data_IF_975034162032
#
_entry.id   IF_975034162032
#
_cell.length_a   1.000
_cell.length_b   1.000
_cell.length_c   1.000
_cell.angle_alpha   90.00
_cell.angle_beta   90.00
_cell.angle_gamma   90.00
#
_symmetry.space_group_name_H-M   'P 1'
#
loop_
_entity.id
_entity.type
_entity.pdbx_description
1 polymer ?
#
# COMPACT_ATOMS: atom_id res chain seq x y z
N UNK A 1 19.46 56.60 16.85
CA UNK A 1 20.52 56.17 15.98
C UNK A 1 20.65 54.81 16.11
N UNK A 2 21.75 54.42 17.39
CA UNK A 2 22.15 52.87 17.08
C UNK A 2 20.79 51.84 17.62
N UNK A 3 19.96 52.34 18.55
CA UNK A 3 18.52 51.62 19.35
C UNK A 3 17.51 51.66 18.27
N UNK A 4 17.39 52.52 17.04
CA UNK A 4 16.56 52.73 15.87
C UNK A 4 16.79 51.73 14.99
N UNK A 5 17.84 51.40 14.81
CA UNK A 5 18.69 50.55 13.92
C UNK A 5 18.35 49.51 13.86
N UNK A 6 18.66 49.22 15.37
CA UNK A 6 17.93 47.94 15.57
C UNK A 6 17.16 47.12 16.09
N UNK A 7 16.01 48.45 15.79
CA UNK A 7 15.09 48.09 16.40
C UNK A 7 14.24 47.53 14.83
N UNK A 8 14.56 48.61 13.71
CA UNK A 8 14.38 47.87 12.03
C UNK A 8 15.02 46.70 11.65
N UNK A 9 16.48 46.30 11.65
CA UNK A 9 16.93 45.09 11.52
C UNK A 9 16.84 43.78 12.18
N UNK A 10 16.31 43.67 13.53
CA UNK A 10 16.19 42.48 14.13
C UNK A 10 14.62 42.14 13.71
N UNK A 11 13.63 43.10 13.00
CA UNK A 11 12.41 42.56 12.39
C UNK A 11 11.94 41.82 10.99
N UNK A 12 13.53 42.55 10.26
CA UNK A 12 13.81 42.23 8.98
C UNK A 12 14.41 40.77 9.04
N UNK A 13 15.21 40.46 9.56
CA UNK A 13 16.12 39.52 9.89
C UNK A 13 15.31 38.08 10.28
N UNK A 14 14.40 38.60 11.02
CA UNK A 14 13.36 37.50 11.84
C UNK A 14 12.22 36.72 10.62
N UNK A 15 11.95 37.89 9.61
CA UNK A 15 11.02 37.71 8.33
C UNK A 15 11.76 37.30 7.20
N UNK A 16 13.03 37.35 7.13
CA UNK A 16 13.75 36.51 6.34
C UNK A 16 13.57 34.56 6.41
N UNK A 17 14.36 34.78 8.05
CA UNK A 17 14.36 33.73 8.34
C UNK A 17 13.26 32.64 8.22
N UNK A 18 12.05 33.83 8.48
CA UNK A 18 10.36 33.15 8.59
C UNK A 18 10.72 32.24 7.01
N UNK A 19 10.86 33.01 6.04
CA UNK A 19 10.47 33.06 4.82
C UNK A 19 11.62 32.04 4.17
N UNK A 20 12.83 31.92 4.76
CA UNK A 20 13.68 30.18 4.29
C UNK A 20 12.71 29.02 5.00
N UNK A 21 12.62 29.49 6.21
CA UNK A 21 11.71 28.66 6.83
C UNK A 21 10.10 27.56 5.61
N UNK A 22 9.69 28.75 5.59
CA UNK A 22 8.57 28.53 4.67
C UNK A 22 8.53 28.06 3.18
N UNK A 23 10.09 28.56 2.87
CA UNK A 23 10.30 27.97 1.23
C UNK A 23 10.91 26.44 1.41
N UNK A 24 12.03 26.21 2.69
CA UNK A 24 12.23 24.91 2.78
C UNK A 24 10.92 24.02 3.30
N UNK A 25 10.05 24.45 3.96
CA UNK A 25 8.65 23.60 4.03
C UNK A 25 8.19 23.68 2.72
N UNK A 26 7.79 24.02 1.90
CA UNK A 26 7.42 24.01 0.64
C UNK A 26 8.08 23.31 0.01
N UNK A 27 9.11 23.15 -0.48
CA UNK A 27 10.12 22.24 -1.11
C UNK A 27 9.44 21.13 -0.17
N UNK A 28 10.08 21.01 0.49
CA UNK A 28 10.06 19.45 1.45
C UNK A 28 8.55 18.81 0.95
N UNK A 29 7.52 19.51 1.07
CA UNK A 29 5.92 18.95 0.48
C UNK A 29 5.63 18.90 -0.77
N UNK A 30 6.30 19.71 -0.80
CA UNK A 30 6.05 19.06 -2.83
C UNK A 30 6.86 18.17 -3.10
N UNK A 31 8.26 17.92 -2.86
CA UNK A 31 8.96 16.62 -3.19
C UNK A 31 8.11 15.04 -2.41
N UNK A 32 7.86 15.25 -1.72
CA UNK A 32 6.97 13.97 -0.46
C UNK A 32 5.44 14.04 -1.73
N UNK A 33 4.56 14.82 -1.93
CA UNK A 33 3.41 14.28 -2.67
C UNK A 33 3.34 13.96 -4.23
N UNK A 34 4.76 14.50 -4.33
CA UNK A 34 4.76 13.60 -6.08
C UNK A 34 5.00 11.91 -5.42
N UNK A 35 5.56 11.28 -4.61
CA UNK A 35 5.80 10.33 -4.60
C UNK A 35 4.11 9.61 -3.80
N UNK A 36 3.57 10.71 -3.03
CA UNK A 36 2.01 9.89 -2.26
C UNK A 36 1.19 9.76 -3.63
N UNK A 37 1.94 10.75 -4.69
CA UNK A 37 0.53 10.85 -5.60
C UNK A 37 0.92 9.70 -6.39
N UNK A 38 2.04 8.99 -6.97
CA UNK A 38 2.42 7.80 -7.43
C UNK A 38 1.19 6.14 -7.01
N UNK A 39 2.12 6.67 -5.47
CA UNK A 39 1.40 5.58 -4.43
C UNK A 39 -0.29 5.50 -4.66
N UNK A 40 -0.78 6.98 -4.55
CA UNK A 40 -2.21 6.93 -4.48
C UNK A 40 -2.93 6.48 -5.80
N UNK A 41 -2.17 6.56 -6.91
CA UNK A 41 -2.87 6.16 -8.54
C UNK A 41 -2.82 4.80 -8.07
N UNK A 42 -1.11 4.08 -7.56
CA UNK A 42 -1.47 2.80 -8.07
C UNK A 42 -1.85 1.91 -7.13
N UNK A 43 -2.47 2.49 -5.59
CA UNK A 43 -3.69 2.33 -4.93
C UNK A 43 -5.08 2.17 -5.78
N UNK A 44 -5.42 3.22 -5.93
CA UNK A 44 -6.90 3.94 -7.32
C UNK A 44 -6.51 2.39 -8.21
N UNK A 45 -5.97 2.32 -8.91
CA UNK A 45 -5.64 1.24 -10.10
C UNK A 45 -6.07 -0.48 -9.38
N UNK A 46 -5.85 -0.75 -7.73
CA UNK A 46 -5.77 -1.93 -7.30
C UNK A 46 -7.32 -1.54 -7.17
N UNK A 47 -7.83 -0.94 -6.19
CA UNK A 47 -8.90 -0.44 -5.72
C UNK A 47 -9.74 -1.25 -6.97
N UNK A 48 -9.78 -0.40 -8.38
CA UNK A 48 -10.66 -0.28 -9.50
C UNK A 48 -10.67 -1.62 -9.91
N UNK A 49 -9.04 -2.15 -9.94
CA UNK A 49 -9.51 -3.55 -10.45
C UNK A 49 -10.20 -4.28 -9.40
N UNK A 50 -10.08 -4.62 -8.26
CA UNK A 50 -10.42 -5.49 -7.72
C UNK A 50 -12.15 -5.61 -7.52
N UNK A 51 -12.18 -4.44 -7.57
CA UNK A 51 -13.95 -4.04 -7.76
C UNK A 51 -14.69 -4.50 -8.29
N UNK A 52 -14.07 -4.43 -9.89
CA UNK A 52 -14.59 -5.30 -11.11
C UNK A 52 -14.27 -6.35 -11.02
N UNK A 53 -13.09 -7.34 -10.56
CA UNK A 53 -13.19 -8.78 -10.72
C UNK A 53 -13.65 -9.56 -9.49
N UNK A 54 -13.86 -8.47 -8.88
CA UNK A 54 -14.58 -9.66 -7.38
C UNK A 54 -16.23 -9.43 -8.18
N UNK A 55 -16.69 -8.16 -8.19
CA UNK A 55 -18.39 -8.26 -8.92
C UNK A 55 -18.64 -9.22 -10.04
N UNK A 56 -17.20 -9.16 -11.01
CA UNK A 56 -17.13 -10.21 -11.71
C UNK A 56 -17.21 -11.70 -11.10
N UNK A 57 -16.62 -11.88 -10.66
CA UNK A 57 -16.74 -13.31 -10.29
C UNK A 57 -18.30 -14.15 -9.11
N UNK A 58 -18.54 -12.62 -8.47
CA UNK A 58 -20.21 -12.84 -8.05
C UNK A 58 -21.13 -13.17 -9.11
N UNK A 59 -21.10 -12.35 -10.33
CA UNK A 59 -21.76 -12.12 -11.38
C UNK A 59 -21.99 -13.71 -11.76
N UNK A 60 -20.45 -14.16 -12.56
CA UNK A 60 -20.37 -15.42 -13.00
C UNK A 60 -20.60 -16.65 -11.40
N UNK A 61 -20.66 -16.88 -10.72
CA UNK A 61 -21.22 -17.84 -9.58
C UNK A 61 -22.37 -17.89 -9.46
N UNK A 62 -22.91 -16.79 -9.74
CA UNK A 62 -24.17 -16.41 -10.16
C UNK A 62 -25.13 -17.10 -10.34
N UNK A 63 -24.47 -17.38 -12.07
CA UNK A 63 -24.90 -17.55 -13.22
C UNK A 63 -24.15 -18.87 -13.56
N UNK A 64 -23.65 -19.62 -12.57
CA UNK A 64 -23.14 -20.65 -12.74
C UNK A 64 -21.98 -20.76 -13.56
N UNK A 65 -21.51 -19.79 -14.02
CA UNK A 65 -20.53 -19.62 -15.13
C UNK A 65 -19.08 -20.12 -14.80
N UNK A 66 -18.83 -20.04 -13.73
CA UNK A 66 -17.52 -20.93 -13.20
C UNK A 66 -17.22 -21.67 -12.38
N UNK A 67 -16.62 -22.71 -12.87
CA UNK A 67 -16.59 -24.40 -12.65
C UNK A 67 -15.36 -24.74 -12.38
N UNK A 68 -13.97 -24.07 -13.48
CA UNK A 68 -12.87 -24.34 -13.63
C UNK A 68 -11.99 -23.19 -13.18
N UNK A 69 -10.75 -23.32 -12.91
CA UNK A 69 -9.67 -22.40 -12.61
C UNK A 69 -9.72 -21.77 -14.41
N UNK A 70 -10.03 -22.46 -15.42
CA UNK A 70 -9.84 -21.51 -16.56
C UNK A 70 -10.85 -20.37 -16.87
N UNK A 71 -11.99 -20.69 -16.15
CA UNK A 71 -12.81 -19.98 -16.37
C UNK A 71 -12.55 -18.45 -15.33
N UNK A 72 -11.66 -18.69 -13.92
CA UNK A 72 -11.47 -17.64 -13.63
C UNK A 72 -10.33 -16.47 -13.75
N UNK A 73 -9.43 -17.82 -14.31
CA UNK A 73 -8.27 -16.59 -15.56
C UNK A 73 -9.00 -16.30 -16.40
N UNK A 74 -9.83 -16.26 -17.12
CA UNK A 74 -10.45 -15.21 -18.14
C UNK A 74 -10.78 -13.92 -17.64
N UNK A 75 -11.76 -14.48 -17.08
CA UNK A 75 -12.26 -13.18 -16.19
C UNK A 75 -11.31 -12.20 -15.58
N UNK A 76 -10.02 -12.71 -15.01
CA UNK A 76 -9.07 -12.18 -15.04
C UNK A 76 -7.66 -11.29 -15.53
N UNK A 77 -7.99 -12.62 -16.66
CA UNK A 77 -7.12 -11.53 -17.90
C UNK A 77 -7.45 -10.39 -18.50
N UNK A 78 -9.11 -10.58 -18.52
CA UNK A 78 -9.84 -9.63 -18.95
C UNK A 78 -10.65 -8.08 -18.61
N UNK A 79 -10.22 -8.60 -16.95
CA UNK A 79 -10.51 -7.26 -16.28
C UNK A 79 -9.37 -6.58 -16.36
N UNK A 80 -7.83 -7.50 -16.09
CA UNK A 80 -6.61 -6.87 -15.63
C UNK A 80 -6.08 -6.34 -17.40
N UNK A 81 -6.70 -6.24 -18.46
CA UNK A 81 -6.61 -5.83 -19.31
C UNK A 81 -5.19 -6.27 -19.98
N UNK A 82 -4.46 -7.36 -19.83
CA UNK A 82 -3.50 -7.65 -20.32
C UNK A 82 -3.31 -8.18 -21.63
N UNK A 83 -2.50 -8.28 -21.96
CA UNK A 83 -2.22 -9.35 -23.78
C UNK A 83 -1.27 -10.50 -23.37
N UNK A 84 -1.23 -11.40 -24.20
CA UNK A 84 -0.92 -12.65 -23.99
C UNK A 84 1.33 -12.64 -23.86
N UNK A 85 1.63 -11.57 -23.57
CA UNK A 85 2.90 -11.28 -23.59
C UNK A 85 3.36 -11.30 -22.03
N UNK A 86 2.07 -10.63 -21.23
CA UNK A 86 2.52 -10.27 -19.85
C UNK A 86 2.34 -11.64 -19.01
N UNK A 87 4.10 -12.74 -18.95
CA UNK A 87 4.35 -13.93 -18.53
C UNK A 87 3.86 -14.01 -17.26
N UNK A 88 3.54 -12.12 -16.53
CA UNK A 88 3.57 -12.22 -15.18
C UNK A 88 1.96 -12.35 -14.50
N UNK A 89 1.08 -12.35 -15.81
CA UNK A 89 -0.37 -12.46 -15.21
C UNK A 89 -0.85 -13.14 -13.89
N UNK A 90 -0.87 -14.46 -13.75
CA UNK A 90 -0.83 -15.18 -12.18
C UNK A 90 -0.63 -14.67 -11.34
N UNK A 91 0.40 -13.83 -11.22
CA UNK A 91 0.66 -13.51 -9.78
C UNK A 91 -0.73 -12.75 -9.12
N UNK A 92 -0.70 -12.55 -7.86
CA UNK A 92 -1.26 -12.10 -7.12
C UNK A 92 -2.86 -12.95 -7.59
N UNK A 93 -3.35 -13.38 -8.38
CA UNK A 93 -4.56 -14.03 -8.42
C UNK A 93 -4.75 -15.15 -7.04
N UNK A 94 -4.25 -15.67 -6.49
CA UNK A 94 -4.34 -16.04 -5.10
C UNK A 94 -4.65 -15.36 -4.14
N UNK A 95 -4.10 -14.89 -4.09
CA UNK A 95 -4.04 -13.39 -3.38
C UNK A 95 -5.51 -12.87 -3.55
N UNK A 96 -6.14 -12.51 -4.51
CA UNK A 96 -6.97 -11.78 -4.82
C UNK A 96 -8.54 -12.78 -4.55
N UNK A 97 -8.29 -14.13 -4.81
CA UNK A 97 -9.03 -15.52 -4.57
C UNK A 97 -9.15 -15.54 -3.19
N UNK A 98 -8.44 -15.60 -2.33
CA UNK A 98 -8.37 -15.53 -1.06
C UNK A 98 -9.04 -14.38 -0.03
N UNK A 99 -8.46 -13.02 -1.04
CA UNK A 99 -9.38 -11.37 -0.34
C UNK A 99 -11.19 -11.82 -0.55
N UNK A 100 -11.45 -12.55 -1.75
CA UNK A 100 -13.07 -12.64 -2.13
C UNK A 100 -13.37 -14.00 -1.47
N UNK A 101 -12.50 -15.15 -0.87
CA UNK A 101 -13.23 -15.93 0.17
C UNK A 101 -13.08 -15.37 1.22
N UNK A 102 -12.94 -14.29 1.87
CA UNK A 102 -12.72 -13.94 3.34
C UNK A 102 -14.10 -13.11 2.86
N UNK A 103 -14.51 -12.64 1.68
CA UNK A 103 -15.38 -11.50 1.28
C UNK A 103 -16.68 -12.27 1.61
N UNK A 104 -16.14 -13.80 1.27
CA UNK A 104 -17.98 -14.54 0.87
C UNK A 104 -18.14 -15.26 2.23
N UNK A 105 -17.00 -15.55 2.88
CA UNK A 105 -17.24 -16.00 4.43
C UNK A 105 -18.01 -14.79 5.66
N UNK A 106 -17.24 -13.68 5.30
CA UNK A 106 -18.05 -12.52 5.89
C UNK A 106 -19.40 -12.35 5.53
N UNK A 107 -19.29 -12.15 4.58
CA UNK A 107 -21.02 -11.88 3.80
C UNK A 107 -21.05 -10.22 3.77
N UNK A 108 -19.86 -10.09 3.39
CA UNK A 108 -19.33 -8.66 3.09
C UNK A 108 -20.32 -8.29 1.68
N UNK A 109 -21.70 -7.05 2.20
CA UNK A 109 -22.74 -6.85 1.40
C UNK A 109 -22.31 -5.55 0.34
N UNK A 110 -20.84 -4.96 0.20
CA UNK A 110 -20.48 -4.83 -0.76
C UNK A 110 -19.97 -5.33 -2.01
N UNK A 111 -19.89 -6.41 -1.60
CA UNK A 111 -19.42 -8.17 -2.88
C UNK A 111 -20.59 -8.80 -3.18
N UNK A 112 -21.55 -9.13 -1.89
CA UNK A 112 -22.21 -10.39 -2.03
C UNK A 112 -23.15 -9.70 -1.50
N UNK A 113 -24.17 -10.17 -2.48
CA UNK A 113 -25.85 -9.24 -2.48
C UNK A 113 -26.06 -10.30 -1.28
N UNK A 114 -27.15 -9.57 -0.93
CA UNK A 114 -28.05 -10.27 0.57
C UNK A 114 -28.64 -10.91 -0.06
N UNK A 115 -29.18 -11.47 -1.56
CA UNK A 115 -30.15 -12.06 -1.46
C UNK A 115 -29.52 -13.48 -1.90
N UNK A 116 -27.94 -13.32 -2.05
CA UNK A 116 -27.21 -14.70 -1.73
C UNK A 116 -27.89 -15.81 -0.97
N UNK A 117 -28.14 -17.09 -0.93
CA UNK A 117 -28.71 -18.16 0.49
C UNK A 117 -27.28 -18.57 0.35
N UNK A 118 -27.59 -19.13 1.93
CA UNK A 118 -26.34 -20.01 2.18
C UNK A 118 -25.65 -20.69 2.04
N UNK A 119 -27.19 -21.63 1.60
CA UNK A 119 -26.54 -22.86 0.61
C UNK A 119 -25.13 -22.54 -0.88
N UNK A 120 -25.73 -21.62 -1.28
CA UNK A 120 -25.09 -21.25 -2.49
C UNK A 120 -23.68 -20.57 -2.21
N UNK A 121 -23.46 -19.32 -0.91
CA UNK A 121 -22.04 -18.93 -0.60
C UNK A 121 -21.37 -20.55 -0.19
N UNK A 122 -21.86 -21.76 0.52
CA UNK A 122 -20.84 -22.86 0.94
C UNK A 122 -20.78 -23.42 -0.36
N UNK A 123 -21.58 -23.41 -1.61
CA UNK A 123 -21.27 -23.93 -2.74
C UNK A 123 -20.03 -23.42 -3.37
N UNK A 124 -20.04 -22.18 -3.12
CA UNK A 124 -19.10 -20.98 -4.12
C UNK A 124 -17.44 -20.93 -3.56
N UNK A 125 -17.65 -21.32 -1.70
CA UNK A 125 -16.73 -21.67 -1.13
C UNK A 125 -16.20 -23.03 -1.22
N UNK A 126 -16.68 -24.07 -1.66
CA UNK A 126 -15.95 -25.11 -1.97
C UNK A 126 -14.99 -25.27 -3.30
N UNK A 127 -15.51 -24.42 -4.17
CA UNK A 127 -15.28 -24.41 -5.45
C UNK A 127 -14.31 -23.75 -5.72
N UNK A 128 -14.43 -22.54 -4.76
CA UNK A 128 -13.11 -21.56 -4.62
C UNK A 128 -11.87 -22.18 -3.89
N UNK A 129 -12.31 -22.96 -3.17
CA UNK A 129 -11.05 -23.51 -2.32
C UNK A 129 -10.23 -24.59 -3.06
N UNK A 130 -10.80 -25.41 -4.04
CA UNK A 130 -10.56 -26.10 -5.38
C UNK A 130 -9.98 -25.41 -6.32
N UNK A 131 -10.07 -24.17 -6.31
CA UNK A 131 -9.45 -23.82 -7.82
C UNK A 131 -7.90 -22.72 -7.10
N UNK A 132 -7.98 -22.20 -5.30
CA UNK A 132 -6.82 -21.53 -5.17
C UNK A 132 -6.09 -22.80 -5.25
N UNK A 133 -6.61 -24.15 -4.41
CA UNK A 133 -5.43 -25.20 -4.80
C UNK A 133 -5.17 -25.38 -5.93
N UNK A 134 -5.99 -25.60 -7.04
CA UNK A 134 -5.59 -26.07 -8.13
C UNK A 134 -4.16 -25.15 -8.56
N UNK A 135 -4.06 -23.88 -8.69
CA UNK A 135 -3.58 -22.79 -9.09
C UNK A 135 -2.40 -22.65 -8.07
N UNK A 136 -2.72 -22.83 -6.64
CA UNK A 136 -1.09 -23.15 -6.09
C UNK A 136 -0.51 -24.05 -6.18
N UNK A 137 -0.70 -25.32 -7.05
CA UNK A 137 -0.07 -26.24 -7.44
C UNK A 137 0.60 -26.03 -8.90
N UNK A 138 0.27 -25.33 -9.25
CA UNK A 138 0.12 -24.95 -10.66
C UNK A 138 1.42 -24.07 -10.41
N UNK A 139 1.02 -22.64 -9.80
CA UNK A 139 2.17 -21.80 -9.49
C UNK A 139 2.97 -21.73 -8.04
N UNK A 140 3.15 -22.16 -7.53
CA UNK A 140 3.66 -22.16 -6.44
C UNK A 140 4.38 -20.98 -6.04
N UNK A 141 3.91 -20.41 -4.59
CA UNK A 141 4.31 -19.29 -4.29
C UNK A 141 4.42 -17.86 -4.90
N UNK A 142 3.38 -17.78 -5.66
CA UNK A 142 2.78 -16.60 -6.64
C UNK A 142 2.38 -15.38 -6.01
N UNK A 143 2.05 -15.59 -4.80
CA UNK A 143 1.69 -14.36 -4.24
C UNK A 143 2.66 -13.68 -3.22
N UNK A 144 3.79 -14.29 -3.36
CA UNK A 144 5.26 -13.86 -2.74
C UNK A 144 5.73 -12.75 -3.94
N UNK A 145 6.52 -11.61 -2.94
CA UNK A 145 7.36 -10.77 -4.25
C UNK A 145 8.51 -11.86 -4.49
N UNK A 146 8.60 -11.22 -6.30
CA UNK A 146 9.32 -12.03 -7.01
C UNK A 146 10.84 -12.46 -6.67
N UNK A 147 11.14 -11.72 -5.82
CA UNK A 147 12.38 -12.19 -4.91
C UNK A 147 12.86 -13.37 -3.84
N UNK A 148 11.50 -13.37 -2.82
CA UNK A 148 11.17 -14.18 -2.48
C UNK A 148 10.87 -16.04 -2.60
N UNK A 149 9.87 -15.10 -4.02
CA UNK A 149 9.87 -16.45 -4.84
C UNK A 149 10.77 -17.12 -5.49
N UNK A 150 11.68 -16.46 -6.35
CA UNK A 150 12.90 -16.85 -6.79
C UNK A 150 13.56 -17.64 -5.68
N UNK A 151 14.36 -17.28 -4.44
CA UNK A 151 14.76 -17.98 -3.44
C UNK A 151 13.85 -19.16 -2.84
N UNK A 152 12.40 -19.27 -3.15
CA UNK A 152 12.06 -20.14 -2.66
C UNK A 152 11.85 -21.41 -3.92
N UNK A 153 11.61 -21.09 -5.21
CA UNK A 153 12.04 -22.09 -6.19
C UNK A 153 13.34 -22.87 -6.41
N UNK A 154 14.21 -21.74 -6.09
CA UNK A 154 15.87 -22.52 -5.78
C UNK A 154 16.03 -23.85 -4.89
N UNK A 155 15.37 -23.12 -3.73
CA UNK A 155 14.97 -24.21 -2.52
C UNK A 155 14.62 -25.27 -3.16
N UNK A 156 13.27 -25.82 -3.83
CA UNK A 156 12.82 -26.33 -4.39
C UNK A 156 13.25 -27.62 -5.20
N UNK A 157 13.77 -26.81 -6.28
CA UNK A 157 14.83 -26.86 -6.98
C UNK A 157 15.91 -28.36 -6.63
N UNK A 158 17.06 -27.23 -5.56
CA UNK A 158 17.82 -28.12 -4.79
C UNK A 158 17.46 -29.14 -3.68
N UNK A 159 16.33 -29.19 -3.54
CA UNK A 159 15.73 -30.39 -2.43
C UNK A 159 15.55 -31.26 -3.07
N UNK A 160 15.00 -31.11 -4.45
CA UNK A 160 14.62 -32.19 -5.65
C UNK A 160 15.95 -32.85 -6.13
N UNK A 161 17.33 -31.99 -5.89
CA UNK A 161 18.78 -32.90 -6.24
C UNK A 161 19.47 -33.17 -4.63
N UNK A 162 18.34 -33.22 -3.42
CA UNK A 162 19.54 -33.49 -2.01
C UNK A 162 20.45 -32.84 -1.72
N UNK A 163 20.38 -31.50 -2.27
CA UNK A 163 21.63 -30.69 -2.05
C UNK A 163 21.15 -29.65 -0.90
N UNK A 164 21.40 -29.94 0.63
CA UNK A 164 21.03 -29.54 1.56
C UNK A 164 22.62 -28.46 1.81
N UNK A 165 23.01 -28.32 0.82
CA UNK A 165 23.79 -27.32 1.49
C UNK A 165 23.75 -26.04 0.71
N UNK A 166 23.14 -26.24 -0.49
CA UNK A 166 22.63 -24.86 -0.97
C UNK A 166 21.11 -24.62 -0.79
N UNK A 167 20.43 -25.46 -0.14
CA UNK A 167 19.29 -25.16 0.43
C UNK A 167 19.75 -24.24 1.90
N UNK A 168 20.62 -24.91 2.60
CA UNK A 168 20.89 -24.04 3.94
C UNK A 168 21.14 -22.01 3.54
N UNK A 169 21.86 -22.12 2.36
CA UNK A 169 22.81 -20.82 2.17
C UNK A 169 21.55 -20.29 1.31
N UNK A 170 20.58 -20.60 0.45
CA UNK A 170 19.38 -20.15 -0.18
C UNK A 170 18.00 -19.70 1.07
N UNK A 171 18.03 -20.62 2.29
CA UNK A 171 17.49 -20.50 3.51
C UNK A 171 18.31 -19.69 4.24
N UNK A 172 19.59 -18.98 4.51
CA UNK A 172 20.18 -17.67 4.47
C UNK A 172 19.73 -16.50 3.82
N UNK A 173 19.78 -16.61 2.44
CA UNK A 173 19.30 -15.75 1.84
C UNK A 173 18.11 -15.22 1.95
N UNK A 174 17.10 -15.56 1.87
CA UNK A 174 15.92 -15.28 2.35
C UNK A 174 15.30 -14.62 3.71
N UNK A 175 16.21 -15.24 4.80
CA UNK A 175 16.61 -14.89 6.17
C UNK A 175 16.81 -13.57 6.02
N UNK A 176 17.93 -13.03 5.38
CA UNK A 176 18.39 -11.64 5.26
C UNK A 176 17.59 -10.93 4.30
N UNK A 177 17.17 -11.49 3.70
CA UNK A 177 15.81 -10.37 2.73
C UNK A 177 14.93 -10.18 3.95
N UNK A 178 14.13 -10.85 4.16
CA UNK A 178 13.06 -10.64 5.20
C UNK A 178 13.39 -9.09 6.57
N UNK A 179 14.70 -10.10 7.18
CA UNK A 179 15.19 -8.75 7.95
C UNK A 179 15.48 -7.58 7.77
N UNK A 180 16.09 -7.30 6.07
CA UNK A 180 16.26 -5.82 5.63
C UNK A 180 14.48 -5.68 5.59
N UNK A 181 13.66 -6.43 4.97
CA UNK A 181 12.26 -5.61 4.64
C UNK A 181 11.93 -5.39 5.69
N UNK A 182 12.16 -6.10 7.13
CA UNK A 182 11.37 -5.15 8.47
C UNK A 182 12.23 -4.06 8.96
N UNK A 183 13.32 -4.10 8.53
CA UNK A 183 14.47 -2.90 9.00
C UNK A 183 13.61 -1.73 8.15
N UNK A 184 13.09 -1.83 6.70
CA UNK A 184 12.71 -1.06 6.05
C UNK A 184 11.06 -0.21 6.44
N UNK A 185 10.37 -1.52 6.74
CA UNK A 185 9.02 -0.66 7.15
C UNK A 185 9.37 -0.11 8.04
N UNK A 186 10.02 -1.01 9.45
CA UNK A 186 9.88 0.23 10.49
C UNK A 186 11.00 1.79 10.61
N UNK A 187 11.58 1.90 9.62
CA UNK A 187 12.32 2.71 9.10
C UNK A 187 11.07 3.85 8.59
N UNK A 188 10.34 3.09 7.67
CA UNK A 188 8.96 4.29 6.97
C UNK A 188 7.61 4.34 8.21
N UNK A 189 7.39 3.44 8.96
CA UNK A 189 6.81 3.67 10.23
C UNK A 189 7.40 5.30 11.09
N UNK A 190 8.82 4.69 11.41
CA UNK A 190 9.20 5.95 12.41
C UNK A 190 9.32 7.27 11.32
N UNK A 191 9.77 7.29 9.96
CA UNK A 191 9.39 8.35 9.26
C UNK A 191 8.16 9.14 9.58
N UNK A 192 6.79 8.60 9.77
CA UNK A 192 5.16 8.76 9.56
C UNK A 192 5.57 9.31 11.29
N UNK A 193 5.80 8.95 12.13
CA UNK A 193 5.85 9.48 13.35
C UNK A 193 6.20 10.31 13.73
N UNK A 194 7.44 11.31 13.23
CA UNK A 194 8.29 12.11 12.75
C UNK A 194 8.03 13.20 12.28
N UNK A 195 6.57 12.65 11.15
CA UNK A 195 6.67 13.60 10.69
C UNK A 195 4.79 14.21 10.89
N UNK A 196 4.25 13.66 12.52
CA UNK A 196 3.23 13.96 12.82
C UNK A 196 3.52 15.07 14.25
N UNK A 197 5.14 14.69 14.48
CA UNK A 197 5.65 15.55 15.71
C UNK A 197 5.54 16.73 15.37
N UNK A 198 6.42 16.75 13.72
CA UNK A 198 6.75 18.37 13.04
C UNK A 198 5.79 19.03 13.16
N UNK A 199 4.29 18.40 12.03
CA UNK A 199 3.38 18.76 12.36
C UNK A 199 2.44 19.59 13.45
N UNK A 200 2.87 19.13 14.36
CA UNK A 200 2.25 19.50 15.88
C UNK A 200 2.98 20.53 16.44
N UNK A 201 4.20 20.63 15.87
CA UNK A 201 5.11 21.95 16.54
C UNK A 201 4.79 23.05 15.55
N UNK A 202 4.24 22.63 14.58
CA UNK A 202 4.31 23.91 13.46
C UNK A 202 2.76 24.50 13.54
N UNK A 203 1.75 23.54 14.11
CA UNK A 203 0.48 24.33 14.63
C UNK A 203 1.15 25.02 15.85
N UNK A 204 1.19 24.54 17.06
CA UNK A 204 1.80 25.49 17.72
C UNK A 204 2.63 26.57 17.57
N UNK A 205 3.47 26.42 17.33
CA UNK A 205 4.20 27.34 16.27
C UNK A 205 3.40 28.79 15.78
N UNK A 206 2.61 28.24 15.11
CA UNK A 206 1.29 28.89 14.52
C UNK A 206 0.53 30.01 15.27
N UNK A 207 0.25 29.18 16.34
CA UNK A 207 -1.20 29.78 17.06
C UNK A 207 -0.30 30.76 18.08
N UNK A 208 1.25 30.27 18.64
CA UNK A 208 2.06 31.22 19.16
C UNK A 208 2.24 32.76 18.63
N UNK A 209 2.47 32.52 17.18
CA UNK A 209 2.70 33.94 16.48
C UNK A 209 1.42 34.29 16.53
N UNK A 210 0.15 33.78 16.36
CA UNK A 210 -1.35 34.51 16.11
C UNK A 210 -1.08 35.32 17.07
N UNK A 211 -1.06 34.64 18.84
CA UNK A 211 -1.62 35.45 19.82
C UNK A 211 -0.28 36.60 20.05
N UNK A 212 1.14 36.64 19.67
CA UNK A 212 2.01 37.45 19.82
C UNK A 212 1.79 38.50 19.03
N UNK A 213 1.17 38.58 17.30
CA UNK A 213 0.87 39.58 16.56
C UNK A 213 -0.09 40.09 17.09
N UNK A 214 -0.97 39.41 17.73
CA UNK A 214 -2.37 40.24 18.72
C UNK A 214 -2.07 41.19 19.67
N UNK A 215 -1.00 40.37 20.20
CA UNK A 215 -0.28 41.11 21.69
C UNK A 215 -0.19 42.74 20.91
N UNK A 216 1.30 42.56 20.25
CA UNK A 216 1.61 43.05 19.69
C UNK A 216 1.03 44.39 18.81
N UNK A 217 -0.07 44.30 18.35
CA UNK A 217 -1.17 45.29 17.54
C UNK A 217 -1.97 45.81 18.57
N UNK A 218 -2.12 45.19 19.84
CA UNK A 218 -2.97 45.85 20.99
C UNK A 218 -1.54 46.98 21.59
N UNK A 219 -0.61 46.54 21.63
CA UNK A 219 0.61 47.45 22.48
C UNK A 219 0.69 48.55 21.47
N UNK A 220 0.54 48.51 20.32
CA UNK A 220 0.86 49.69 19.04
C UNK A 220 0.16 50.54 19.13
N UNK A 221 -1.30 50.17 19.45
CA UNK A 221 -2.77 51.08 19.33
C UNK A 221 -2.63 51.94 20.82
N UNK A 222 -1.93 51.12 21.87
CA UNK A 222 -1.51 51.76 23.15
C UNK A 222 -2.81 52.02 24.19
N UNK A 223 -3.11 50.66 23.69
CA UNK A 223 -4.54 49.79 24.90
C UNK A 223 -3.55 49.01 25.87
#
# INVERSE_FOLDING_TARGET
>A
MVEELSAEIVPAVVLVAYFIVIVIALIAVRRNRAGQIRDRDDIRLEKKFKAKFFRSLTEGFQLESIKTLEDILNIYEAVASLSDEDISYRYGLSRYLREYLVALISKDEKIIPRTTREEDILEWKKLLDRIITENDIQVPYSDLPPLERNILNDITIYLKKGDTGHINDKLKELSRLIKARDGELNRIRKKTDGYLQIALFCLLMSVFAGALAVYLYYKQLGL
#
